data_IF_389198367298
#
_entry.id   IF_389198367298
#
_cell.length_a   1.000
_cell.length_b   1.000
_cell.length_c   1.000
_cell.angle_alpha   90.00
_cell.angle_beta   90.00
_cell.angle_gamma   90.00
#
_symmetry.space_group_name_H-M   'P 1'
#
loop_
_entity.id
_entity.type
_entity.pdbx_description
1 polymer ?
#
# COMPACT_ATOMS: atom_id res chain seq x y z
N UNK A 1 -30.58 25.93 25.10
CA UNK A 1 -30.27 25.19 24.31
C UNK A 1 -28.45 24.75 24.09
N UNK A 2 -27.94 23.70 24.68
CA UNK A 2 -26.39 23.80 24.45
C UNK A 2 -26.33 23.46 23.17
N UNK A 3 -25.52 23.76 22.42
CA UNK A 3 -24.64 22.98 20.97
C UNK A 3 -23.92 21.85 21.59
N UNK A 4 -23.57 20.55 21.69
CA UNK A 4 -22.60 19.77 21.97
C UNK A 4 -21.80 19.81 20.97
N UNK A 5 -20.36 20.45 21.31
CA UNK A 5 -19.45 20.35 20.81
C UNK A 5 -18.44 18.49 20.85
N UNK A 6 -17.94 18.32 19.55
CA UNK A 6 -16.96 17.36 19.33
C UNK A 6 -17.43 16.06 18.48
N UNK A 7 -17.52 16.78 17.40
CA UNK A 7 -17.67 15.47 16.24
C UNK A 7 -15.93 15.22 15.98
N UNK A 8 -15.20 14.67 16.64
CA UNK A 8 -13.76 14.24 15.91
C UNK A 8 -13.86 13.53 14.89
N UNK A 9 -14.73 13.60 13.81
CA UNK A 9 -14.74 13.14 12.46
C UNK A 9 -13.03 13.23 12.12
N UNK A 10 -12.66 11.58 12.28
CA UNK A 10 -11.86 11.10 11.62
C UNK A 10 -11.85 11.20 9.94
N UNK A 11 -11.51 12.12 9.49
CA UNK A 11 -10.68 11.82 7.91
C UNK A 11 -10.37 10.17 7.66
N UNK A 12 -10.21 9.24 7.91
CA UNK A 12 -10.05 8.15 7.90
C UNK A 12 -10.34 7.40 6.30
N UNK A 13 -10.03 7.44 5.47
CA UNK A 13 -10.09 6.54 4.64
C UNK A 13 -9.54 5.55 4.79
N UNK A 14 -10.40 4.20 4.27
CA UNK A 14 -9.66 2.98 3.90
C UNK A 14 -9.44 2.86 2.22
N UNK A 15 -8.70 2.35 1.83
CA UNK A 15 -8.09 2.36 0.20
C UNK A 15 -7.66 0.37 -0.04
N UNK A 16 -8.12 0.66 -0.99
CA UNK A 16 -7.64 -1.30 -1.28
C UNK A 16 -6.79 -0.82 -3.13
N UNK A 17 -5.79 -1.68 -3.45
CA UNK A 17 -5.53 -0.91 -4.84
C UNK A 17 -5.53 -2.71 -5.11
N UNK A 18 -5.28 -2.68 -6.68
CA UNK A 18 -5.90 -3.96 -7.47
C UNK A 18 -5.10 -3.67 -8.85
N UNK A 19 -3.99 -5.02 -9.15
CA UNK A 19 -3.80 -4.91 -10.64
C UNK A 19 -4.70 -5.82 -11.27
N UNK A 20 -5.71 -5.22 -12.20
CA UNK A 20 -6.24 -6.49 -13.28
C UNK A 20 -6.44 -6.15 -14.40
N UNK A 21 -6.50 -7.02 -15.37
CA UNK A 21 -6.62 -6.98 -16.97
C UNK A 21 -8.08 -6.81 -17.19
N UNK A 22 -7.62 -5.58 -18.14
CA UNK A 22 -8.93 -4.91 -18.48
C UNK A 22 -9.49 -6.20 -19.78
N UNK A 23 -10.77 -6.74 -19.65
CA UNK A 23 -11.35 -7.69 -20.50
C UNK A 23 -11.41 -7.42 -22.13
N UNK A 24 -11.35 -5.73 -22.30
CA UNK A 24 -11.11 -6.07 -23.68
C UNK A 24 -9.96 -5.75 -24.24
N UNK A 25 -8.88 -5.44 -23.49
CA UNK A 25 -8.04 -5.09 -24.14
C UNK A 25 -5.99 -6.01 -23.21
N UNK A 26 -7.11 -6.87 -22.52
CA UNK A 26 -5.75 -7.91 -21.44
C UNK A 26 -5.28 -7.15 -21.03
N UNK A 27 -5.00 -5.85 -21.04
CA UNK A 27 -4.05 -4.85 -20.55
C UNK A 27 -4.32 -4.60 -18.85
N UNK A 28 -2.57 -4.84 -17.97
CA UNK A 28 -2.73 -4.62 -16.79
C UNK A 28 -3.22 -3.22 -16.19
N UNK A 29 -4.44 -3.05 -15.47
CA UNK A 29 -4.51 -1.51 -15.01
C UNK A 29 -4.19 -1.66 -13.52
N UNK A 30 -3.91 -0.56 -12.59
CA UNK A 30 -4.26 -0.22 -11.55
C UNK A 30 -5.59 1.01 -11.12
N UNK A 31 -6.19 -0.09 -10.39
CA UNK A 31 -7.05 -0.13 -9.80
C UNK A 31 -7.28 0.41 -8.54
N UNK A 32 -8.08 1.79 -8.11
CA UNK A 32 -8.06 1.98 -5.98
C UNK A 32 -9.52 2.41 -6.00
N UNK A 33 -10.05 1.07 -4.79
CA UNK A 33 -11.09 1.54 -4.27
C UNK A 33 -11.15 2.81 -3.10
N UNK A 34 -11.86 3.34 -2.46
CA UNK A 34 -12.00 4.16 -1.49
C UNK A 34 -13.63 4.22 -0.55
N UNK A 35 -13.21 4.11 0.49
CA UNK A 35 -14.51 4.02 1.69
C UNK A 35 -14.28 4.56 2.75
N UNK A 36 -15.47 5.36 3.01
CA UNK A 36 -15.18 6.48 4.45
C UNK A 36 -15.14 5.76 5.60
N UNK A 37 -15.51 4.21 5.30
CA UNK A 37 -16.02 3.58 6.45
C UNK A 37 -15.19 2.72 6.65
N UNK A 38 -13.83 1.80 7.24
CA UNK A 38 -13.65 0.30 7.38
C UNK A 38 -14.69 -0.68 7.09
N UNK A 39 -14.30 -1.06 6.07
CA UNK A 39 -15.61 -2.17 6.05
C UNK A 39 -15.24 -3.56 6.43
N UNK A 40 -16.01 -4.44 7.13
CA UNK A 40 -15.81 -5.67 7.79
C UNK A 40 -15.37 -6.61 7.15
N UNK A 41 -15.43 -6.78 5.90
CA UNK A 41 -14.87 -7.45 5.12
C UNK A 41 -13.87 -6.81 4.15
N UNK A 42 -12.63 -7.44 3.71
CA UNK A 42 -11.86 -6.69 2.80
C UNK A 42 -12.19 -7.46 1.31
N UNK A 43 -13.37 -8.21 1.30
CA UNK A 43 -13.90 -8.84 -0.15
C UNK A 43 -14.83 -7.94 -0.43
N UNK A 44 -15.60 -7.21 0.33
CA UNK A 44 -16.58 -5.92 0.31
C UNK A 44 -16.24 -5.46 -0.97
N UNK A 45 -17.80 -4.99 -1.83
CA UNK A 45 -17.34 -4.66 -2.96
C UNK A 45 -17.08 -3.34 -3.21
N UNK A 46 -15.99 -2.84 -3.44
CA UNK A 46 -15.37 -0.92 -3.65
C UNK A 46 -15.83 -0.73 -4.95
N UNK A 47 -16.53 0.45 -5.15
CA UNK A 47 -16.06 0.85 -6.48
C UNK A 47 -14.60 0.81 -6.92
N UNK A 48 -14.07 0.37 -7.98
CA UNK A 48 -13.02 0.18 -8.00
C UNK A 48 -12.58 0.96 -9.49
N UNK A 49 -12.31 2.76 -9.78
CA UNK A 49 -12.48 3.41 -10.40
C UNK A 49 -11.02 2.63 -11.13
N UNK A 50 -10.32 3.05 -12.65
CA UNK A 50 -9.05 3.19 -12.89
C UNK A 50 -8.50 3.88 -12.52
N UNK A 51 -7.51 3.94 -11.67
CA UNK A 51 -6.17 4.76 -11.11
C UNK A 51 -5.24 5.21 -11.91
N UNK A 52 -4.40 4.19 -12.72
CA UNK A 52 -3.66 4.01 -13.95
C UNK A 52 -3.53 3.13 -14.89
N UNK A 53 -3.56 3.41 -15.69
CA UNK A 53 -3.27 2.53 -17.07
C UNK A 53 -2.10 1.87 -17.19
N UNK A 54 -1.57 0.63 -17.84
CA UNK A 54 -0.77 0.13 -18.39
C UNK A 54 0.75 -0.43 -17.20
N UNK A 55 0.10 -0.11 -15.92
CA UNK A 55 0.71 -0.87 -14.92
C UNK A 55 0.91 -2.78 -14.30
N UNK A 56 1.97 -2.81 -14.52
CA UNK A 56 2.16 -4.25 -14.49
C UNK A 56 2.09 -4.76 -13.02
N UNK A 57 3.01 -3.85 -12.33
CA UNK A 57 2.96 -4.25 -10.29
C UNK A 57 3.31 -2.87 -9.89
N UNK A 58 2.16 -3.45 -8.31
CA UNK A 58 2.48 -2.30 -7.61
C UNK A 58 2.91 -3.20 -6.42
N UNK A 59 4.27 -2.87 -5.61
CA UNK A 59 4.80 -3.44 -4.41
C UNK A 59 4.67 -2.57 -3.39
N UNK A 60 4.20 -2.94 -2.07
CA UNK A 60 4.74 -1.77 -1.44
C UNK A 60 5.26 -2.75 -0.04
N UNK A 61 6.37 -2.45 0.74
CA UNK A 61 7.60 -3.23 1.38
C UNK A 61 7.19 -2.09 2.43
N UNK A 62 6.83 -2.73 3.78
CA UNK A 62 7.04 -1.90 5.24
C UNK A 62 8.27 -1.87 5.51
N UNK A 63 8.74 -0.93 6.34
CA UNK A 63 10.05 -0.93 7.04
C UNK A 63 9.46 -1.35 8.35
N UNK A 64 10.47 -2.31 8.46
CA UNK A 64 10.27 -2.76 10.18
C UNK A 64 10.89 -2.58 11.50
N UNK A 65 12.23 -1.61 10.82
CA UNK A 65 13.13 -1.59 11.71
C UNK A 65 14.53 -1.88 11.24
N UNK A 66 14.40 -2.76 10.77
CA UNK A 66 16.02 -3.45 10.26
C UNK A 66 15.55 -3.07 8.41
N UNK A 67 14.92 -3.60 7.66
CA UNK A 67 14.94 -4.10 6.48
C UNK A 67 13.05 -3.64 6.08
N UNK A 68 13.43 -3.51 4.55
CA UNK A 68 11.58 -3.57 4.08
C UNK A 68 11.12 -5.16 4.04
N UNK A 69 9.96 -5.43 4.24
CA UNK A 69 9.48 -6.87 3.90
C UNK A 69 8.67 -6.28 3.27
N UNK A 70 8.14 -7.79 2.36
CA UNK A 70 7.35 -7.76 1.72
C UNK A 70 5.64 -7.62 2.45
N UNK A 71 5.38 -8.43 3.37
CA UNK A 71 4.64 -8.61 4.03
C UNK A 71 4.17 -7.13 5.67
N UNK A 72 3.39 -7.05 6.37
CA UNK A 72 3.05 -6.14 7.23
C UNK A 72 2.32 -6.86 8.00
N UNK A 73 3.25 -7.74 9.25
CA UNK A 73 1.87 -8.64 10.23
C UNK A 73 2.23 -7.88 11.37
N UNK A 74 0.50 -7.31 11.69
CA UNK A 74 0.30 -6.57 13.26
C UNK A 74 -0.25 -7.18 14.13
N UNK A 75 0.07 -8.83 14.16
CA UNK A 75 -0.59 -10.03 15.20
C UNK A 75 1.05 -10.06 15.91
N UNK A 76 2.13 -9.84 15.34
CA UNK A 76 3.27 -10.22 16.10
C UNK A 76 3.40 -9.40 16.94
N UNK A 77 4.26 -9.97 18.61
CA UNK A 77 3.92 -9.03 19.60
C UNK A 77 4.59 -8.05 19.81
N UNK A 78 5.93 -7.49 19.01
CA UNK A 78 6.40 -6.20 18.66
C UNK A 78 5.69 -5.42 18.31
N UNK A 79 5.30 -5.74 17.06
CA UNK A 79 4.39 -4.63 16.40
C UNK A 79 2.75 -4.65 16.21
N UNK A 80 2.44 -4.78 17.13
CA UNK A 80 0.44 -5.40 17.59
C UNK A 80 0.12 -3.53 17.57
N UNK A 81 -1.02 -3.73 16.94
CA UNK A 81 -1.59 -2.14 16.94
C UNK A 81 -0.61 -1.15 16.32
N UNK A 82 0.74 -1.53 15.41
CA UNK A 82 1.78 -0.17 15.30
C UNK A 82 1.54 -0.40 13.71
N UNK A 83 1.36 0.78 13.01
CA UNK A 83 1.50 0.82 11.72
C UNK A 83 3.55 1.41 11.29
N UNK A 84 3.45 0.83 10.27
CA UNK A 84 5.68 0.57 9.80
C UNK A 84 5.16 2.39 9.91
N UNK A 85 7.21 2.69 10.25
CA UNK A 85 7.22 4.17 10.10
C UNK A 85 7.56 4.61 8.53
N UNK A 86 8.02 3.84 7.88
CA UNK A 86 8.29 3.82 6.26
C UNK A 86 7.96 2.82 5.24
N UNK A 87 7.01 3.51 4.68
CA UNK A 87 7.16 2.39 3.38
C UNK A 87 7.40 2.32 2.04
N UNK A 88 8.18 1.41 1.76
CA UNK A 88 8.78 1.45 0.12
C UNK A 88 7.54 1.35 -1.28
N UNK A 89 7.12 2.31 -1.87
CA UNK A 89 6.26 2.09 -2.79
C UNK A 89 7.22 1.68 -4.30
N UNK A 90 7.08 0.88 -4.79
CA UNK A 90 7.70 0.52 -6.30
C UNK A 90 6.09 0.18 -7.30
N UNK A 91 6.32 0.97 -8.26
CA UNK A 91 5.09 0.57 -9.66
C UNK A 91 6.14 0.59 -10.07
N UNK A 92 5.66 -0.63 -11.13
CA UNK A 92 6.47 -1.07 -12.31
C UNK A 92 5.27 -0.85 -13.56
N UNK A 93 5.52 0.01 -14.69
CA UNK A 93 4.72 0.64 -16.29
C UNK A 93 5.39 0.19 -17.07
N UNK A 94 4.54 -0.39 -18.03
CA UNK A 94 5.43 -0.67 -19.22
C UNK A 94 5.75 0.71 -20.18
N UNK A 95 7.10 0.50 -20.75
CA UNK A 95 7.66 1.53 -20.91
C UNK A 95 7.26 2.11 -22.51
N UNK A 96 5.83 1.70 -22.97
CA UNK A 96 5.48 2.32 -24.24
C UNK A 96 3.83 2.65 -23.84
N UNK A 97 3.15 3.70 -24.11
CA UNK A 97 1.66 2.94 -24.51
C UNK A 97 1.85 2.43 -25.67
N UNK A 98 0.96 1.49 -26.39
CA UNK A 98 0.83 0.80 -27.42
C UNK A 98 0.33 1.55 -28.51
N UNK A 99 0.66 2.01 -29.69
CA UNK A 99 0.26 2.48 -30.66
C UNK A 99 -1.56 2.53 -31.24
N UNK A 100 -1.97 0.62 -30.85
CA UNK A 100 -3.07 0.36 -30.75
C UNK A 100 -3.30 -0.07 -29.29
N UNK A 101 -4.38 0.83 -28.76
CA UNK A 101 -5.06 0.72 -27.47
C UNK A 101 -5.56 -1.10 -27.39
N UNK A 102 -5.57 -1.92 -28.70
CA UNK A 102 -6.42 -3.14 -28.81
C UNK A 102 -4.85 -4.29 -28.77
N UNK A 103 -4.00 -3.42 -29.30
CA UNK A 103 -2.61 -4.32 -29.06
C UNK A 103 -2.82 -5.42 -27.37
N UNK A 104 -2.14 -6.59 -27.76
CA UNK A 104 -1.81 -7.45 -26.60
C UNK A 104 -0.06 -7.23 -25.90
N UNK A 105 -0.35 -6.85 -24.56
CA UNK A 105 1.33 -6.43 -24.10
C UNK A 105 1.53 -7.63 -23.91
N UNK A 106 2.83 -7.77 -23.92
CA UNK A 106 3.60 -9.22 -23.77
C UNK A 106 3.95 -8.88 -22.46
N UNK A 107 4.12 -10.05 -21.18
CA UNK A 107 5.20 -9.74 -19.58
C UNK A 107 6.35 -9.65 -20.10
N UNK A 108 7.06 -9.86 -21.41
CA UNK A 108 8.68 -9.83 -21.27
C UNK A 108 8.65 -8.25 -22.24
N UNK A 109 7.70 -6.94 -22.30
CA UNK A 109 7.24 -5.69 -23.06
C UNK A 109 8.58 -5.18 -21.82
N UNK A 110 9.37 -4.11 -22.44
CA UNK A 110 10.10 -3.27 -21.68
C UNK A 110 9.25 -2.45 -20.90
N UNK A 111 9.43 -2.06 -19.14
CA UNK A 111 9.17 -1.98 -18.25
C UNK A 111 10.06 -0.55 -17.56
N UNK A 112 9.20 0.19 -17.17
CA UNK A 112 9.94 1.35 -16.40
C UNK A 112 9.82 1.11 -14.79
N UNK A 113 10.52 1.10 -13.42
CA UNK A 113 10.04 0.89 -12.49
C UNK A 113 10.82 2.28 -11.95
N UNK A 114 9.30 3.07 -10.59
CA UNK A 114 9.23 3.82 -10.13
C UNK A 114 9.42 3.71 -8.75
N UNK A 115 10.62 4.14 -7.84
CA UNK A 115 10.04 3.23 -6.11
C UNK A 115 10.77 5.07 -5.54
N UNK A 116 9.52 4.97 -4.72
CA UNK A 116 9.64 6.24 -3.46
C UNK A 116 9.79 5.48 -1.71
N UNK A 117 10.05 6.15 -1.25
CA UNK A 117 9.95 5.81 0.05
C UNK A 117 9.13 6.52 0.84
N UNK A 118 8.09 6.56 1.56
CA UNK A 118 7.11 7.63 2.50
C UNK A 118 7.49 7.21 3.49
N UNK A 119 7.49 8.62 4.45
CA UNK A 119 7.78 8.49 6.13
C UNK A 119 6.11 8.44 6.02
N UNK A 120 5.56 8.01 7.37
CA UNK A 120 4.53 8.22 7.93
C UNK A 120 4.74 8.35 9.66
N UNK A 121 4.22 9.66 9.64
CA UNK A 121 4.53 10.80 10.56
C UNK A 121 3.78 10.41 12.07
N UNK A 122 2.61 10.33 11.79
CA UNK A 122 2.07 9.89 13.09
C UNK A 122 2.21 7.93 13.85
N UNK A 123 3.00 7.71 12.44
CA UNK A 123 3.79 6.43 13.07
C UNK A 123 4.69 6.34 14.27
N UNK A 124 5.44 7.84 14.73
CA UNK A 124 6.16 8.24 15.64
C UNK A 124 5.69 8.01 16.72
N UNK A 125 4.44 8.55 17.13
CA UNK A 125 3.52 8.27 18.30
C UNK A 125 3.34 7.51 19.08
N UNK A 126 3.31 6.32 18.21
CA UNK A 126 3.33 4.69 18.79
C UNK A 126 4.73 4.59 19.33
N UNK A 127 4.85 3.89 20.88
CA UNK A 127 5.79 3.24 20.86
C UNK A 127 6.96 2.97 20.82
N UNK A 128 8.34 3.47 20.86
CA UNK A 128 9.13 2.32 19.71
C UNK A 128 9.22 1.23 20.23
N UNK A 129 9.38 -0.29 19.26
CA UNK A 129 9.84 -1.06 19.81
C UNK A 129 11.36 -1.16 20.27
N UNK A 130 11.64 -1.46 22.13
CA UNK A 130 12.48 -1.37 22.28
C UNK A 130 13.54 -2.70 21.38
N UNK A 131 14.85 -1.66 20.79
CA UNK A 131 16.02 -2.16 20.36
C UNK A 131 15.99 -3.55 21.25
N UNK A 132 15.87 -4.89 20.65
CA UNK A 132 16.47 -5.84 21.26
C UNK A 132 18.22 -5.81 22.02
N UNK A 133 18.52 -5.07 23.41
CA UNK A 133 19.52 -4.80 23.99
C UNK A 133 20.36 -6.69 23.70
N UNK A 134 21.15 -7.21 22.79
CA UNK A 134 22.12 -7.98 22.98
C UNK A 134 22.78 -7.67 23.97
N UNK A 135 22.45 -8.34 24.98
CA UNK A 135 23.60 -8.52 26.21
C UNK A 135 24.76 -9.26 25.57
N UNK A 136 26.05 -8.52 26.15
CA UNK A 136 27.03 -9.80 25.27
C UNK A 136 27.40 -10.82 26.15
N UNK A 137 27.28 -11.56 26.12
CA UNK A 137 27.31 -12.78 27.11
C UNK A 137 29.29 -12.57 27.23
N UNK A 138 29.82 -12.33 28.44
CA UNK A 138 30.97 -12.57 28.88
C UNK A 138 31.09 -13.40 29.83
N UNK A 139 32.31 -14.58 29.44
CA UNK A 139 32.63 -15.84 30.17
C UNK A 139 31.94 -16.82 29.57
#
# INVERSE_FOLDING_TARGET
>A
MPRVAGNHESDQTFVIYRIEKDPQTNRPNLYRGEATTIPESLEAELPMPILARNIKAIRIAPWNGEDFREEWDSTRSDWRDTLPRMVRVEVEAYAYDADDPNAPINENDPTVTMRTVIFIPRAIVMKEPKDAVKTPKFY
#
